data_IF_730129584166
#
_entry.id   IF_730129584166
#
_cell.length_a   1.000
_cell.length_b   1.000
_cell.length_c   1.000
_cell.angle_alpha   90.00
_cell.angle_beta   90.00
_cell.angle_gamma   90.00
#
_symmetry.space_group_name_H-M   'P 1'
#
loop_
_entity.id
_entity.type
_entity.pdbx_description
1 polymer ?
#
# COMPACT_ATOMS: atom_id res chain seq x y z
N UNK A 1 -18.88 9.35 8.66
CA UNK A 1 -17.80 10.33 8.50
C UNK A 1 -17.99 11.35 7.57
N UNK A 2 -16.78 12.24 7.38
CA UNK A 2 -17.33 12.76 6.02
C UNK A 2 -15.83 13.56 5.38
N UNK A 3 -15.06 13.53 4.16
CA UNK A 3 -13.96 14.39 4.58
C UNK A 3 -14.11 14.85 3.11
N UNK A 4 -14.11 16.10 3.25
CA UNK A 4 -13.95 17.18 1.59
C UNK A 4 -12.04 17.22 1.01
N UNK A 5 -12.29 16.34 -0.04
CA UNK A 5 -10.83 16.54 -0.31
C UNK A 5 -9.74 17.64 -0.77
N UNK A 6 -8.89 17.72 -0.16
CA UNK A 6 -8.06 19.52 -0.28
C UNK A 6 -6.53 18.94 -0.62
N UNK A 7 -5.98 20.79 -1.20
CA UNK A 7 -4.33 20.54 -1.25
C UNK A 7 -4.19 20.27 -0.13
N UNK A 8 -4.35 20.27 0.84
CA UNK A 8 -4.03 20.69 2.04
C UNK A 8 -3.63 18.58 2.54
N UNK A 9 -4.27 17.81 2.01
CA UNK A 9 -4.11 16.44 2.67
C UNK A 9 -3.47 15.95 1.78
N UNK A 10 -3.86 16.21 0.22
CA UNK A 10 -2.29 15.67 -0.87
C UNK A 10 -1.29 16.17 -0.25
N UNK A 11 -0.94 17.52 -0.11
CA UNK A 11 0.38 17.78 0.13
C UNK A 11 0.94 17.04 1.65
N UNK A 12 0.29 16.26 2.73
CA UNK A 12 0.64 16.00 3.76
C UNK A 12 0.91 14.61 2.89
N UNK A 13 -0.10 14.24 2.39
CA UNK A 13 0.69 12.55 2.29
C UNK A 13 1.69 12.84 1.28
N UNK A 14 2.27 13.58 0.28
CA UNK A 14 3.72 13.36 -0.37
C UNK A 14 4.38 13.32 0.49
N UNK A 15 4.11 13.90 1.30
CA UNK A 15 5.52 13.79 2.70
C UNK A 15 5.90 12.89 3.02
N UNK A 16 5.34 11.35 3.10
CA UNK A 16 5.44 10.47 3.32
C UNK A 16 6.29 10.04 2.83
N UNK A 17 7.89 9.58 3.86
CA UNK A 17 9.07 8.49 3.09
C UNK A 17 8.42 7.28 3.61
N UNK A 18 7.89 6.12 2.69
CA UNK A 18 7.37 5.11 2.98
C UNK A 18 8.59 3.87 4.20
N UNK A 19 8.23 3.64 5.13
CA UNK A 19 8.88 2.46 5.77
C UNK A 19 8.44 0.97 5.00
N UNK A 20 8.92 0.16 6.24
CA UNK A 20 8.32 -1.41 6.11
C UNK A 20 8.51 -1.77 7.97
N UNK A 21 7.11 -2.29 7.99
CA UNK A 21 6.75 -3.19 8.92
C UNK A 21 7.52 -4.55 8.71
N UNK A 22 8.20 -5.06 9.75
CA UNK A 22 8.92 -6.03 9.59
C UNK A 22 8.30 -7.51 10.02
N UNK A 23 7.16 -7.02 10.60
CA UNK A 23 6.56 -8.17 11.12
C UNK A 23 5.84 -9.14 10.29
N UNK A 24 5.95 -10.39 10.54
CA UNK A 24 5.34 -11.42 9.95
C UNK A 24 5.74 -11.86 8.21
N UNK A 25 4.93 -11.16 7.47
CA UNK A 25 5.05 -11.17 6.02
C UNK A 25 5.47 -10.13 5.59
N UNK A 26 5.57 -8.68 6.65
CA UNK A 26 5.49 -7.12 6.57
C UNK A 26 4.61 -6.80 5.35
N UNK A 27 4.97 -5.68 5.55
CA UNK A 27 3.56 -4.23 4.88
C UNK A 27 4.27 -2.71 4.65
N UNK A 28 3.86 -1.86 3.50
CA UNK A 28 4.55 -0.40 4.00
C UNK A 28 4.07 0.09 5.09
N UNK A 29 4.69 0.87 5.46
CA UNK A 29 3.97 2.01 6.52
C UNK A 29 4.29 3.35 6.51
N UNK A 30 3.93 4.04 7.43
CA UNK A 30 4.84 5.31 7.30
C UNK A 30 5.93 5.35 8.16
N UNK A 31 6.79 6.40 7.97
CA UNK A 31 8.00 6.30 8.83
C UNK A 31 8.20 6.63 10.33
N UNK A 32 8.78 6.20 11.04
CA UNK A 32 9.05 5.90 12.47
C UNK A 32 8.90 7.27 13.04
N UNK A 33 9.20 8.51 12.50
CA UNK A 33 9.10 9.69 13.04
C UNK A 33 7.70 10.99 12.35
N UNK A 34 6.78 10.08 12.20
CA UNK A 34 5.36 10.45 11.78
C UNK A 34 4.64 10.80 12.39
N UNK A 35 4.15 11.91 12.92
CA UNK A 35 3.54 12.51 13.78
C UNK A 35 1.88 12.39 13.71
N UNK A 36 1.23 11.21 13.73
CA UNK A 36 -0.17 10.76 13.26
C UNK A 36 -0.81 11.72 13.74
N UNK A 37 -1.70 12.42 12.55
CA UNK A 37 -3.04 12.76 12.76
C UNK A 37 -4.45 12.31 12.79
N UNK A 38 -5.14 12.67 13.40
CA UNK A 38 -6.30 11.41 13.14
C UNK A 38 -6.97 11.31 12.41
N UNK A 39 -7.02 11.78 11.39
CA UNK A 39 -7.64 11.72 9.70
C UNK A 39 -6.40 11.04 8.62
N UNK A 40 -5.42 10.61 9.09
CA UNK A 40 -3.93 10.28 8.36
C UNK A 40 -4.18 8.82 7.54
N UNK A 41 -5.12 8.03 8.43
CA UNK A 41 -5.38 6.88 8.04
C UNK A 41 -6.81 7.11 7.48
N UNK A 42 -7.25 7.94 7.25
CA UNK A 42 -8.68 8.08 6.49
C UNK A 42 -8.49 8.95 5.36
N UNK A 43 -7.21 9.42 5.27
CA UNK A 43 -6.97 10.03 4.06
C UNK A 43 -5.79 9.00 2.99
N UNK A 44 -5.11 8.14 3.90
CA UNK A 44 -4.37 6.92 3.35
C UNK A 44 -5.29 5.86 2.44
N UNK A 45 -6.35 5.77 3.49
CA UNK A 45 -7.49 5.05 2.52
C UNK A 45 -8.21 5.62 1.57
N UNK A 46 -8.71 6.56 1.72
CA UNK A 46 -8.86 7.45 0.79
C UNK A 46 -8.20 7.74 -1.14
N UNK A 47 -7.06 8.35 -0.39
CA UNK A 47 -6.30 7.98 -1.69
C UNK A 47 -6.05 6.72 -2.25
N UNK A 48 -5.56 5.62 -1.35
CA UNK A 48 -5.29 3.98 -1.92
C UNK A 48 -6.86 3.61 -2.74
N UNK A 49 -8.20 3.69 -2.34
CA UNK A 49 -9.14 3.51 -2.90
C UNK A 49 -9.19 4.37 -4.50
N UNK A 50 -9.08 5.50 -4.10
CA UNK A 50 -10.17 7.12 -5.14
C UNK A 50 -8.94 7.69 -5.84
N UNK A 51 -7.55 7.84 -5.90
CA UNK A 51 -6.29 8.52 -6.06
C UNK A 51 -5.87 7.97 -7.18
N UNK A 52 -6.10 8.53 -8.28
CA UNK A 52 -4.98 8.38 -10.11
C UNK A 52 -4.07 8.68 -9.97
N UNK A 53 -3.08 7.56 -10.72
CA UNK A 53 -1.51 7.67 -10.74
C UNK A 53 -1.32 6.80 -12.03
N UNK A 54 -0.99 7.84 -12.75
CA UNK A 54 -0.32 7.04 -13.69
C UNK A 54 0.99 5.73 -14.09
N UNK A 55 0.79 5.09 -14.39
CA UNK A 55 1.65 3.94 -14.63
C UNK A 55 2.73 4.63 -15.28
N UNK A 56 4.31 4.21 -14.87
CA UNK A 56 5.56 4.45 -16.11
C UNK A 56 6.84 4.30 -14.99
N UNK A 57 7.55 5.10 -15.26
CA UNK A 57 8.86 4.59 -14.74
C UNK A 57 9.14 6.15 -13.77
N UNK A 58 9.39 5.62 -12.42
CA UNK A 58 9.54 6.77 -11.61
C UNK A 58 11.12 7.13 -10.80
N UNK A 59 11.22 8.35 -10.35
CA UNK A 59 12.61 8.44 -9.38
C UNK A 59 11.86 8.00 -8.34
N UNK A 60 12.39 6.93 -7.71
CA UNK A 60 12.35 6.40 -6.30
C UNK A 60 13.59 6.62 -5.49
N UNK A 61 13.61 7.50 -4.05
CA UNK A 61 14.12 7.99 -3.51
C UNK A 61 14.19 6.89 -2.03
N UNK A 62 15.26 5.88 -1.65
CA UNK A 62 15.00 5.15 -0.45
C UNK A 62 14.71 6.10 0.82
N UNK A 63 14.48 5.89 1.71
CA UNK A 63 13.90 5.95 2.91
C UNK A 63 15.42 6.18 4.14
N UNK A 64 15.79 6.76 4.68
CA UNK A 64 16.93 7.00 5.87
C UNK A 64 16.93 5.46 6.53
N UNK A 65 18.07 5.44 6.94
CA UNK A 65 18.22 4.02 7.34
C UNK A 65 18.17 3.86 8.43
N UNK A 66 16.91 4.20 9.44
CA UNK A 66 16.50 4.71 10.64
C UNK A 66 15.12 3.83 10.45
N UNK A 67 14.50 3.77 8.53
CA UNK A 67 13.47 2.73 8.65
C UNK A 67 13.65 1.49 8.23
N UNK A 68 12.73 0.31 8.42
CA UNK A 68 13.23 -0.64 7.72
C UNK A 68 12.85 -0.67 6.49
N UNK A 69 13.50 -2.10 5.65
CA UNK A 69 13.36 -2.02 4.52
C UNK A 69 13.04 -3.06 4.26
N UNK A 70 11.80 -3.27 3.37
CA UNK A 70 11.40 -4.28 2.20
C UNK A 70 12.74 -5.15 1.94
N UNK A 71 12.48 -6.33 1.29
CA UNK A 71 13.61 -7.09 0.65
C UNK A 71 14.19 -6.59 -0.75
N UNK A 72 13.94 -5.71 -0.79
CA UNK A 72 13.09 -5.74 -2.34
C UNK A 72 14.08 -4.11 -2.44
N UNK A 73 14.01 -3.40 -1.85
CA UNK A 73 14.74 -1.92 -0.92
C UNK A 73 15.72 -2.32 -0.40
N UNK A 74 16.03 -3.07 0.27
CA UNK A 74 17.26 -3.15 1.18
C UNK A 74 18.59 -3.64 0.24
N UNK A 75 18.39 -4.23 -1.27
CA UNK A 75 19.01 -4.06 -2.13
C UNK A 75 19.58 -2.98 -3.12
N UNK A 76 18.41 -2.22 -3.06
CA UNK A 76 18.85 -0.58 -3.82
C UNK A 76 19.75 0.46 -3.65
N UNK A 77 20.46 1.27 -4.27
CA UNK A 77 21.36 2.29 -4.23
C UNK A 77 19.59 3.55 -3.39
N UNK A 78 20.67 4.44 -2.84
CA UNK A 78 19.82 5.35 -2.25
C UNK A 78 18.66 5.68 -3.05
N UNK A 79 19.27 5.81 -4.57
CA UNK A 79 18.05 5.95 -5.28
C UNK A 79 17.80 5.23 -6.88
N UNK A 80 16.74 4.67 -7.50
CA UNK A 80 17.10 3.98 -8.03
C UNK A 80 15.83 4.22 -9.05
N UNK A 81 15.48 3.58 -10.18
CA UNK A 81 14.48 3.77 -11.18
C UNK A 81 13.57 2.67 -11.45
N UNK A 82 12.48 3.13 -10.74
CA UNK A 82 10.86 2.22 -10.25
C UNK A 82 9.93 2.10 -11.29
N UNK A 83 10.07 1.34 -11.75
CA UNK A 83 8.11 1.26 -12.78
C UNK A 83 7.15 0.74 -12.03
N UNK A 84 6.27 1.66 -11.84
CA UNK A 84 5.02 1.58 -11.57
C UNK A 84 4.07 1.10 -12.14
N UNK A 85 3.60 0.56 -11.57
CA UNK A 85 2.58 -0.69 -12.85
C UNK A 85 0.98 -0.72 -12.25
N UNK A 86 0.21 -1.36 -13.30
CA UNK A 86 -1.35 -1.48 -12.99
C UNK A 86 -1.34 -2.26 -12.06
N UNK A 87 -0.87 -3.34 -11.84
CA UNK A 87 -0.41 -4.54 -10.53
C UNK A 87 0.08 -3.76 -9.74
N UNK A 88 1.07 -2.72 -9.25
CA UNK A 88 1.23 -1.78 -7.86
C UNK A 88 -0.30 -1.65 -7.74
N UNK A 89 -0.77 -0.41 -8.75
CA UNK A 89 -1.95 0.46 -8.40
C UNK A 89 -2.95 -0.85 -7.77
N UNK A 90 -3.53 -1.59 -8.45
CA UNK A 90 -4.25 -2.79 -7.88
C UNK A 90 -4.75 -3.21 -6.86
N UNK A 91 -3.33 -3.61 -6.38
CA UNK A 91 -2.82 -3.85 -4.83
C UNK A 91 -3.09 -2.46 -3.86
N UNK A 92 -2.34 -1.64 -4.15
CA UNK A 92 -2.76 -0.40 -3.31
C UNK A 92 -4.11 -0.32 -2.82
N UNK A 93 -4.76 -0.25 -3.91
CA UNK A 93 -6.31 -0.08 -3.70
C UNK A 93 -7.64 -1.00 -2.61
N UNK A 94 -6.51 -2.42 -2.49
CA UNK A 94 -7.04 -3.71 -2.24
C UNK A 94 -6.31 -3.74 -0.78
N UNK A 95 -4.72 -3.15 -0.42
CA UNK A 95 -4.47 -3.48 0.98
C UNK A 95 -5.30 -3.37 2.22
N UNK A 96 -5.01 -3.66 3.26
CA UNK A 96 -5.51 -3.76 4.43
C UNK A 96 -4.76 -2.76 5.39
N UNK A 97 -5.25 -1.29 5.29
CA UNK A 97 -5.06 -0.25 5.90
C UNK A 97 -5.40 -0.50 7.17
N UNK A 98 -4.88 -0.37 8.15
CA UNK A 98 -4.81 0.07 9.62
C UNK A 98 -3.79 0.93 10.14
N UNK A 99 -4.34 1.41 11.70
CA UNK A 99 -3.20 1.51 12.47
C UNK A 99 -2.03 0.21 13.21
N UNK A 100 -1.07 0.42 13.14
CA UNK A 100 0.03 -0.39 13.29
C UNK A 100 0.85 0.19 13.97
N UNK A 101 1.69 -0.37 15.16
CA UNK A 101 2.76 -0.10 15.84
C UNK A 101 4.09 -1.02 15.52
N UNK A 102 4.54 -0.51 14.62
CA UNK A 102 5.94 -1.41 13.88
C UNK A 102 6.96 -0.79 14.72
N UNK A 103 7.14 -0.46 15.87
CA UNK A 103 8.18 0.77 16.24
C UNK A 103 8.43 0.88 17.73
N UNK A 104 7.60 -0.29 18.52
CA UNK A 104 7.35 -0.21 19.81
C UNK A 104 7.21 0.97 20.65
N UNK A 105 6.01 1.87 19.76
CA UNK A 105 6.33 3.16 20.53
C UNK A 105 4.55 3.57 20.15
N UNK A 106 4.50 3.71 19.28
CA UNK A 106 2.86 4.70 18.35
C UNK A 106 2.49 4.07 17.45
N UNK A 107 1.28 4.07 17.22
CA UNK A 107 0.18 3.74 15.68
C UNK A 107 0.47 4.90 15.07
N UNK A 108 0.92 4.23 14.03
CA UNK A 108 0.91 4.76 12.66
C UNK A 108 0.49 4.41 11.02
N UNK A 109 0.03 4.94 10.24
CA UNK A 109 -0.61 4.75 9.19
C UNK A 109 0.32 3.76 8.68
N UNK A 110 -0.41 2.20 8.15
CA UNK A 110 0.17 1.40 7.26
C UNK A 110 -0.34 0.00 6.97
N UNK A 111 0.08 -0.52 6.15
CA UNK A 111 -0.78 -2.24 5.91
C UNK A 111 -0.84 -3.31 6.62
N UNK A 112 -1.51 -3.86 7.72
CA UNK A 112 -1.63 -5.17 8.32
C UNK A 112 -0.48 -5.99 7.34
N UNK A 113 0.91 -6.20 8.35
CA UNK A 113 1.64 -6.77 8.36
C UNK A 113 1.36 -8.41 8.53
N UNK A 114 0.58 -8.84 8.97
CA UNK A 114 0.22 -10.32 8.70
C UNK A 114 -0.86 -10.40 7.86
N UNK A 115 -1.65 -9.36 7.07
CA UNK A 115 -2.75 -9.95 6.31
C UNK A 115 -2.94 -8.63 5.43
N UNK A 116 -1.58 -8.32 4.73
CA UNK A 116 -1.92 -6.97 4.19
C UNK A 116 -3.05 -6.79 2.64
N UNK A 117 -3.20 -8.05 1.75
CA UNK A 117 -4.64 -7.78 1.36
C UNK A 117 -5.83 -8.27 1.27
N UNK A 118 -5.96 -9.06 2.82
CA UNK A 118 -7.48 -8.35 3.16
C UNK A 118 -7.33 -9.94 4.36
N UNK A 119 -8.03 -11.13 4.29
CA UNK A 119 -8.45 -11.73 5.49
C UNK A 119 -7.17 -13.07 5.20
N UNK A 120 -6.43 -13.32 4.20
CA UNK A 120 -5.45 -14.79 4.31
C UNK A 120 -4.05 -14.27 4.64
N UNK A 121 -3.61 -15.15 5.54
CA UNK A 121 -2.20 -15.42 6.13
C UNK A 121 -1.06 -15.47 4.75
N UNK A 122 -1.56 -16.55 3.78
CA UNK A 122 -1.00 -16.66 2.83
C UNK A 122 -1.37 -15.48 0.95
N UNK A 123 -1.01 -14.67 1.91
CA UNK A 123 -1.25 -13.43 1.35
C UNK A 123 -0.94 -12.74 -0.40
N UNK A 124 -0.46 -14.23 -0.82
CA UNK A 124 -0.15 -14.32 -2.46
C UNK A 124 -1.69 -15.13 -3.15
N UNK A 125 -2.36 -15.66 -2.62
CA UNK A 125 -3.75 -16.17 -3.18
C UNK A 125 -4.31 -15.08 -3.59
N UNK A 126 -4.68 -13.65 -2.09
CA UNK A 126 -5.72 -12.35 -2.74
C UNK A 126 -5.04 -11.67 -3.59
N UNK A 127 -3.61 -11.87 -3.65
CA UNK A 127 -2.59 -10.77 -4.83
C UNK A 127 -3.40 -11.61 -6.28
N UNK A 128 -2.82 -12.99 -5.96
CA UNK A 128 -3.44 -13.29 -7.34
C UNK A 128 -5.10 -13.23 -8.03
N UNK A 129 -5.51 -13.32 -6.73
CA UNK A 129 -6.81 -13.14 -7.06
C UNK A 129 -7.50 -11.72 -7.49
N UNK A 130 -6.86 -10.85 -6.70
CA UNK A 130 -7.24 -9.29 -7.10
C UNK A 130 -6.61 -8.81 -8.40
N UNK A 131 -5.39 -9.59 -8.72
CA UNK A 131 -4.73 -9.55 -10.48
C UNK A 131 -5.40 -10.33 -11.51
N UNK A 132 -6.21 -11.20 -10.99
CA UNK A 132 -7.21 -11.95 -11.73
C UNK A 132 -6.25 -13.29 -12.37
N UNK A 133 -4.94 -13.39 -11.13
CA UNK A 133 -4.06 -14.26 -11.93
C UNK A 133 -4.68 -15.89 -12.13
N UNK A 134 -5.39 -16.02 -10.22
CA UNK A 134 -6.14 -17.14 -10.60
C UNK A 134 -7.65 -17.11 -10.40
N UNK A 135 -8.42 -18.44 -10.57
CA UNK A 135 -9.66 -18.08 -10.49
C UNK A 135 -10.61 -18.24 -8.82
N UNK A 136 -11.48 -17.27 -8.47
CA UNK A 136 -12.15 -17.23 -7.54
C UNK A 136 -12.72 -18.86 -6.75
N UNK A 137 -12.53 -19.76 -7.65
CA UNK A 137 -13.34 -21.13 -7.24
C UNK A 137 -12.09 -21.85 -7.57
N UNK A 138 -11.23 -22.76 -6.61
CA UNK A 138 -10.40 -23.62 -6.65
C UNK A 138 -11.01 -24.97 -7.81
N UNK A 139 -10.58 -25.01 -9.24
CA UNK A 139 -10.78 -26.13 -9.98
C UNK A 139 -10.28 -27.34 -8.84
N UNK A 140 -11.42 -28.76 -9.40
CA UNK A 140 -10.57 -29.76 -8.64
C UNK A 140 -9.87 -30.51 -9.35
N UNK A 141 -9.49 -30.36 -10.32
CA UNK A 141 -8.09 -31.25 -11.36
C UNK A 141 -6.96 -30.74 -11.04
N UNK A 142 -6.30 -29.39 -10.37
CA UNK A 142 -5.26 -28.94 -10.38
C UNK A 142 -5.29 -27.41 -9.13
N UNK A 143 -4.07 -27.51 -8.95
CA UNK A 143 -4.09 -26.13 -7.87
C UNK A 143 -3.62 -24.55 -8.76
N UNK A 144 -4.49 -23.66 -8.95
CA UNK A 144 -4.25 -23.03 -9.85
C UNK A 144 -3.49 -21.97 -9.24
N UNK A 145 -2.99 -21.71 -7.98
CA UNK A 145 -2.11 -20.94 -7.30
C UNK A 145 -0.32 -21.81 -7.62
N UNK A 146 0.35 -22.11 -8.86
CA UNK A 146 1.48 -22.66 -9.10
C UNK A 146 2.59 -22.05 -8.38
N UNK A 147 3.71 -22.18 -8.03
CA UNK A 147 4.98 -22.25 -7.54
C UNK A 147 5.80 -20.59 -8.26
N UNK A 148 5.04 -20.42 -9.23
CA UNK A 148 5.81 -19.30 -10.11
C UNK A 148 5.06 -18.03 -10.10
N UNK A 149 3.44 -18.44 -9.82
CA UNK A 149 2.53 -17.36 -9.07
C UNK A 149 2.76 -16.85 -8.01
N UNK A 150 3.37 -18.00 -7.32
CA UNK A 150 3.46 -17.50 -5.63
C UNK A 150 5.11 -16.93 -5.51
N UNK A 151 6.00 -17.38 -6.55
CA UNK A 151 6.97 -16.47 -6.47
C UNK A 151 7.03 -14.96 -7.19
N UNK A 152 5.94 -14.85 -8.15
CA UNK A 152 6.07 -13.63 -8.60
C UNK A 152 5.11 -12.38 -7.76
N UNK A 153 4.40 -13.43 -7.07
CA UNK A 153 3.38 -12.48 -6.01
C UNK A 153 4.14 -12.15 -4.76
N UNK A 154 5.54 -12.96 -4.04
CA UNK A 154 6.50 -12.52 -3.21
C UNK A 154 7.25 -11.20 -3.86
N UNK A 155 7.87 -11.43 -5.25
CA UNK A 155 8.37 -10.28 -5.28
C UNK A 155 7.67 -8.92 -5.77
N UNK A 156 6.51 -8.95 -6.09
CA UNK A 156 5.55 -8.16 -5.89
C UNK A 156 5.24 -7.47 -4.61
N UNK A 157 5.32 -8.34 -3.74
CA UNK A 157 4.64 -7.78 -2.55
C UNK A 157 5.77 -6.89 -1.81
N UNK A 158 6.89 -7.31 -2.24
CA UNK A 158 8.09 -6.52 -1.47
C UNK A 158 8.30 -5.02 -2.69
N UNK A 159 8.45 -5.43 -3.92
CA UNK A 159 8.05 -3.69 -4.20
C UNK A 159 6.59 -2.87 -3.99
N UNK A 160 5.81 -3.46 -2.79
CA UNK A 160 5.21 -2.07 -2.50
C UNK A 160 5.15 -0.95 -1.84
N UNK A 161 6.49 -1.44 -1.15
CA UNK A 161 7.30 -0.15 -0.40
C UNK A 161 7.56 1.13 -1.33
N UNK A 162 8.43 0.47 -2.43
CA UNK A 162 8.56 2.01 -3.16
C UNK A 162 7.42 2.11 -4.18
N UNK A 163 6.46 1.66 -4.49
CA UNK A 163 4.69 1.29 -5.05
C UNK A 163 4.08 2.49 -4.46
N UNK A 164 3.90 2.21 -2.73
CA UNK A 164 3.07 3.23 -2.09
C UNK A 164 4.41 4.79 -1.93
N UNK A 165 5.50 4.73 -2.18
CA UNK A 165 5.58 6.07 -1.90
C UNK A 165 5.48 6.80 -2.95
N UNK A 166 5.83 6.10 -4.25
CA UNK A 166 5.66 6.69 -5.71
C UNK A 166 4.31 6.88 -6.16
N UNK A 167 3.13 6.25 -5.55
CA UNK A 167 1.66 6.60 -5.31
C UNK A 167 1.55 7.88 -4.73
N UNK A 168 1.77 8.03 -3.21
CA UNK A 168 1.86 9.12 -2.56
C UNK A 168 2.03 10.57 -3.10
N UNK A 169 2.98 10.08 -3.92
CA UNK A 169 4.07 11.43 -4.33
C UNK A 169 3.60 11.86 -5.59
N UNK A 170 2.98 10.81 -6.68
CA UNK A 170 1.90 11.43 -7.28
C UNK A 170 0.29 11.21 -8.13
N UNK A 171 0.14 10.52 -6.73
CA UNK A 171 -1.48 10.28 -6.82
C UNK A 171 -2.56 11.62 -7.33
N UNK A 172 -3.44 11.63 -7.69
CA UNK A 172 -4.04 12.91 -7.71
C UNK A 172 -5.86 12.48 -7.34
N UNK A 173 -6.31 13.53 -6.61
CA UNK A 173 -7.68 13.77 -6.25
C UNK A 173 -7.87 15.04 -6.55
N UNK A 174 -9.58 15.12 -7.08
CA UNK A 174 -9.86 16.39 -7.61
C UNK A 174 -10.00 17.06 -6.05
N UNK A 175 -9.79 18.02 -6.04
CA UNK A 175 -9.74 19.71 -5.08
C UNK A 175 -11.38 19.86 -5.00
N UNK A 176 -11.90 19.74 -3.51
CA UNK A 176 -13.31 19.52 -3.32
C UNK A 176 -14.16 18.36 -3.46
N UNK A 177 -13.58 17.53 -3.96
CA UNK A 177 -14.12 15.91 -3.64
C UNK A 177 -14.56 15.44 -2.58
N UNK A 178 -16.10 15.18 -2.69
CA UNK A 178 -16.18 14.64 -0.55
C UNK A 178 -16.67 13.20 -0.70
N UNK A 179 -16.25 12.79 0.53
CA UNK A 179 -15.62 11.31 0.97
C UNK A 179 -17.13 10.83 1.82
N UNK A 180 -17.32 10.11 2.02
CA UNK A 180 -18.15 9.74 3.28
C UNK A 180 -17.65 8.46 3.92
N UNK A 181 -17.31 8.28 4.81
CA UNK A 181 -17.00 6.66 5.73
C UNK A 181 -18.19 6.10 5.90
N UNK A 182 -17.82 5.05 5.68
CA UNK A 182 -18.90 3.51 5.99
C UNK A 182 -18.14 3.20 7.20
N UNK A 183 -19.11 2.45 8.01
CA UNK A 183 -19.42 1.84 9.16
C UNK A 183 -17.79 0.84 9.64
N UNK A 184 -17.79 0.05 8.30
CA UNK A 184 -16.71 -0.83 8.02
C UNK A 184 -15.67 -0.02 7.96
N UNK A 185 -15.38 1.27 7.76
CA UNK A 185 -13.91 1.64 7.76
C UNK A 185 -13.83 1.70 5.62
N UNK A 186 -14.52 1.83 5.37
CA UNK A 186 -14.09 2.25 3.42
C UNK A 186 -14.66 3.77 3.54
N UNK A 187 -14.59 4.18 2.66
CA UNK A 187 -14.36 5.11 1.67
C UNK A 187 -15.25 5.41 0.74
N UNK A 188 -16.40 6.01 0.34
CA UNK A 188 -16.97 5.86 -0.99
C UNK A 188 -17.15 7.98 -1.56
N UNK A 189 -17.09 7.87 -2.69
CA UNK A 189 -17.48 9.59 -3.31
C UNK A 189 -19.10 9.64 -2.69
N UNK A 190 -19.49 11.12 -2.38
CA UNK A 190 -20.73 11.43 -2.11
C UNK A 190 -21.30 11.58 -3.57
#
# INVERSE_FOLDING_TARGET
MEIRWGASHTARLRQVSVGWDGTESGAPCFPPDWETEPDDLHLLRIAAAHGVCPTGTYRYQRPPADHEYSPFVAHLTDAADFDFTGQHRALLARMSWELSDPYDGEDIPGADPKRPYGDFTFYQIEMALTLGLIPAQKPPDHDPMTPEIAQAMTALHFQMQPALQIFLQHFDIADGQVFHGEEWGGWVPA
#
